data_IF_312527465612
#
_entry.id   IF_312527465612
#
_cell.length_a   1.000
_cell.length_b   1.000
_cell.length_c   1.000
_cell.angle_alpha   90.00
_cell.angle_beta   90.00
_cell.angle_gamma   90.00
#
_symmetry.space_group_name_H-M   'P 1'
#
loop_
_entity.id
_entity.type
_entity.pdbx_description
1 polymer ?
#
# COMPACT_ATOMS: atom_id res chain seq x y z
N UNK A 1 5.10 17.86 21.80
CA UNK A 1 5.66 16.80 22.77
C UNK A 1 4.90 17.22 23.91
N UNK A 2 4.70 18.21 24.78
CA UNK A 2 3.52 17.94 25.83
C UNK A 2 2.01 17.53 25.70
N UNK A 3 1.49 17.77 24.32
CA UNK A 3 0.30 17.34 23.91
C UNK A 3 0.14 15.82 23.64
N UNK A 4 1.01 14.72 23.18
CA UNK A 4 1.14 13.25 22.95
C UNK A 4 1.32 13.08 24.07
N UNK A 5 2.21 13.31 25.02
CA UNK A 5 2.41 12.59 26.52
C UNK A 5 0.97 12.85 27.40
N UNK A 6 0.79 14.28 27.39
CA UNK A 6 -0.72 14.18 28.30
C UNK A 6 -1.83 13.21 27.11
N UNK A 7 -2.02 12.89 25.72
CA UNK A 7 -2.69 12.01 25.34
C UNK A 7 -2.26 10.26 25.84
N UNK A 8 -1.05 10.39 26.18
CA UNK A 8 -0.58 8.91 26.15
C UNK A 8 0.65 8.53 27.12
N UNK A 9 -0.17 8.74 28.35
CA UNK A 9 0.72 8.89 29.97
C UNK A 9 1.53 7.42 29.84
N UNK A 10 1.36 6.40 29.53
CA UNK A 10 1.80 5.20 29.28
C UNK A 10 2.90 5.27 28.72
N UNK A 11 2.98 6.19 27.57
CA UNK A 11 4.31 6.71 26.88
C UNK A 11 5.48 8.06 27.44
N UNK A 12 4.76 8.41 28.54
CA UNK A 12 6.07 9.30 28.73
C UNK A 12 7.28 9.69 29.24
N UNK A 13 7.31 8.11 29.76
CA UNK A 13 8.77 7.74 29.93
C UNK A 13 9.86 7.24 28.65
N UNK A 14 8.98 7.03 27.23
CA UNK A 14 9.89 6.78 26.22
C UNK A 14 10.12 7.99 25.11
N UNK A 15 9.40 9.01 25.63
CA UNK A 15 9.23 10.40 24.97
C UNK A 15 10.37 11.65 25.83
N UNK A 16 11.37 11.60 27.25
CA UNK A 16 11.74 12.06 28.05
C UNK A 16 13.06 11.46 27.37
N UNK A 17 14.15 12.65 26.40
CA UNK A 17 15.32 12.31 26.15
C UNK A 17 16.29 11.81 26.95
N UNK A 18 16.98 10.83 26.21
CA UNK A 18 18.00 9.99 27.27
C UNK A 18 17.65 8.29 27.88
N UNK A 19 16.55 8.25 27.82
CA UNK A 19 16.13 6.69 28.09
C UNK A 19 17.08 6.07 27.30
N UNK A 20 18.08 5.27 28.03
CA UNK A 20 18.60 4.22 27.86
C UNK A 20 17.61 3.20 26.95
N UNK A 21 16.55 2.83 27.36
CA UNK A 21 15.74 2.27 26.71
C UNK A 21 15.64 2.37 25.55
N UNK A 22 15.50 3.79 24.84
CA UNK A 22 15.11 4.12 23.30
C UNK A 22 15.97 3.54 22.50
N UNK A 23 17.06 3.66 23.24
CA UNK A 23 18.92 3.53 22.57
C UNK A 23 18.91 2.25 22.59
N UNK A 24 18.65 1.38 23.53
CA UNK A 24 18.81 -0.49 23.59
C UNK A 24 17.53 -0.84 22.62
N UNK A 25 16.63 -0.31 22.28
CA UNK A 25 14.92 -0.76 21.81
C UNK A 25 15.03 -0.54 20.29
N UNK A 26 16.14 0.46 19.97
CA UNK A 26 15.80 1.12 18.20
C UNK A 26 14.25 0.91 17.94
N UNK A 27 13.30 1.83 18.39
CA UNK A 27 12.19 2.06 18.57
C UNK A 27 11.69 2.43 17.71
N UNK A 28 12.98 3.66 16.40
CA UNK A 28 12.27 4.04 15.39
C UNK A 28 13.29 3.18 14.06
N UNK A 29 13.73 1.96 14.65
CA UNK A 29 14.08 1.01 13.83
C UNK A 29 15.60 1.82 12.64
N UNK A 30 16.17 3.05 13.10
CA UNK A 30 17.14 3.77 12.70
C UNK A 30 18.55 2.88 12.67
N UNK A 31 18.69 1.95 13.83
CA UNK A 31 19.74 1.07 13.56
C UNK A 31 19.67 -0.02 13.12
N UNK A 32 18.47 -0.58 12.63
CA UNK A 32 18.42 -1.13 11.34
C UNK A 32 18.82 -1.17 10.33
N UNK A 33 17.77 -0.13 9.86
CA UNK A 33 18.29 0.49 8.74
C UNK A 33 19.59 1.05 8.60
N UNK A 34 20.37 1.73 9.13
CA UNK A 34 21.78 2.23 9.19
C UNK A 34 23.04 1.00 8.82
N UNK A 35 22.52 -0.37 9.63
CA UNK A 35 23.13 -1.59 9.17
C UNK A 35 23.02 -2.39 7.74
N UNK A 36 21.41 -2.39 7.45
CA UNK A 36 21.02 -2.13 6.00
C UNK A 36 21.72 -1.55 5.39
N UNK A 37 21.77 -0.34 4.65
CA UNK A 37 22.92 0.32 4.01
C UNK A 37 24.17 -0.20 4.10
N UNK A 38 24.63 -0.15 5.13
CA UNK A 38 26.35 -0.71 5.84
C UNK A 38 26.36 -1.50 4.97
N UNK A 39 25.50 -3.23 4.93
CA UNK A 39 25.77 -4.06 4.24
C UNK A 39 25.48 -3.99 2.63
N UNK A 40 24.82 -3.14 2.35
CA UNK A 40 24.45 -2.88 0.89
C UNK A 40 25.74 -2.28 0.55
N UNK A 41 26.29 -1.41 0.88
CA UNK A 41 27.64 -0.72 0.66
C UNK A 41 28.84 -1.89 1.02
N UNK A 42 28.91 -2.93 1.46
CA UNK A 42 29.51 -3.50 1.68
C UNK A 42 29.95 -4.78 0.50
N UNK A 43 28.49 -5.08 0.40
CA UNK A 43 28.12 -6.19 -0.86
C UNK A 43 27.81 -5.34 -2.32
N UNK A 44 28.96 -4.01 -2.05
CA UNK A 44 29.03 -3.38 -3.39
C UNK A 44 27.23 -3.27 -4.42
N UNK A 45 26.52 -3.06 -3.83
CA UNK A 45 24.92 -2.51 -3.90
C UNK A 45 25.43 -1.44 -5.08
N UNK A 46 24.35 -1.31 -6.20
CA UNK A 46 25.15 0.41 -6.76
C UNK A 46 23.66 1.16 -6.40
N UNK A 47 24.31 2.45 -6.34
CA UNK A 47 23.26 3.45 -5.94
C UNK A 47 22.10 3.85 -6.15
N UNK A 48 21.47 3.12 -7.13
CA UNK A 48 20.30 3.30 -6.92
C UNK A 48 19.58 2.47 -5.93
N UNK A 49 19.98 0.84 -5.69
CA UNK A 49 19.65 0.47 -4.54
C UNK A 49 19.58 1.09 -3.05
N UNK A 50 20.91 1.95 -2.89
CA UNK A 50 21.03 2.63 -2.34
C UNK A 50 19.89 3.58 -1.71
N UNK A 51 19.56 4.53 -2.73
CA UNK A 51 18.63 5.59 -2.59
C UNK A 51 17.41 5.22 -2.69
N UNK A 52 17.10 3.57 -3.13
CA UNK A 52 15.48 3.22 -2.48
C UNK A 52 15.70 2.88 -1.48
N UNK A 53 16.27 2.69 -0.89
CA UNK A 53 16.41 2.01 0.83
C UNK A 53 16.25 3.62 1.80
N UNK A 54 16.88 4.74 1.24
CA UNK A 54 16.57 6.23 1.67
C UNK A 54 15.41 6.58 1.51
N UNK A 55 14.39 6.22 0.26
CA UNK A 55 13.29 7.25 -0.20
C UNK A 55 12.71 6.07 0.53
N UNK A 56 12.45 4.90 0.68
CA UNK A 56 11.21 4.04 1.60
C UNK A 56 11.53 4.67 3.33
N UNK A 57 12.60 5.00 3.67
CA UNK A 57 12.67 5.24 5.03
C UNK A 57 12.30 6.85 5.46
N UNK A 58 12.46 7.32 4.17
CA UNK A 58 11.97 9.02 4.25
C UNK A 58 10.08 9.00 3.98
N UNK A 59 9.63 8.17 3.05
CA UNK A 59 8.73 8.28 2.90
C UNK A 59 7.82 7.24 4.29
N UNK A 60 8.25 6.21 4.72
CA UNK A 60 8.02 5.89 6.21
C UNK A 60 8.00 7.06 7.36
N UNK A 61 9.40 7.91 7.43
CA UNK A 61 8.87 9.07 8.12
C UNK A 61 8.02 9.90 8.13
N UNK A 62 7.88 10.21 6.38
CA UNK A 62 6.92 11.47 6.66
C UNK A 62 5.75 11.01 6.71
N UNK A 63 5.01 9.31 6.44
CA UNK A 63 3.70 8.68 6.54
C UNK A 63 3.39 8.71 8.39
N UNK A 64 4.32 8.49 8.72
CA UNK A 64 4.11 8.34 10.80
C UNK A 64 4.05 9.83 11.28
N UNK A 65 4.66 10.71 10.48
CA UNK A 65 4.77 12.15 10.96
C UNK A 65 3.01 12.21 10.60
N UNK A 66 2.55 12.32 9.42
CA UNK A 66 0.92 12.73 9.02
C UNK A 66 0.17 11.73 9.97
N UNK A 67 0.45 10.73 10.40
CA UNK A 67 -1.03 10.11 11.72
C UNK A 67 -0.33 10.20 13.25
N UNK A 68 0.80 11.53 13.54
CA UNK A 68 1.22 11.76 14.40
C UNK A 68 0.45 12.94 14.57
N UNK A 69 0.33 13.77 13.70
CA UNK A 69 -0.30 15.06 13.62
C UNK A 69 -1.75 15.23 13.88
N UNK A 70 -1.93 14.00 12.89
CA UNK A 70 -3.25 13.94 13.35
C UNK A 70 -4.11 13.14 14.89
N UNK A 71 -3.37 12.49 15.15
CA UNK A 71 -3.25 12.04 16.50
C UNK A 71 -3.31 13.10 18.02
N UNK A 72 -1.94 13.89 17.47
CA UNK A 72 -1.98 14.94 18.77
C UNK A 72 -2.53 16.39 18.48
N UNK A 73 -3.01 16.92 16.85
CA UNK A 73 -3.60 18.14 16.36
C UNK A 73 -4.66 17.79 15.87
N UNK A 74 -5.19 16.62 15.51
CA UNK A 74 -6.54 16.65 14.89
C UNK A 74 -6.73 16.76 13.30
N UNK A 75 -5.73 17.13 12.75
CA UNK A 75 -5.37 17.10 11.80
C UNK A 75 -4.07 16.86 10.77
N UNK A 76 -3.74 16.78 9.48
CA UNK A 76 -2.34 16.50 9.79
C UNK A 76 -2.19 17.45 8.11
N UNK A 77 -1.00 18.26 8.07
CA UNK A 77 -1.09 18.85 6.89
C UNK A 77 -0.23 17.96 5.24
N UNK A 78 0.03 17.04 5.78
CA UNK A 78 0.86 16.11 5.20
C UNK A 78 -0.11 14.84 4.35
N UNK A 79 -1.51 14.97 4.78
CA UNK A 79 -2.36 14.37 4.05
C UNK A 79 -3.69 15.27 3.39
N UNK A 80 -3.33 15.31 2.08
CA UNK A 80 -4.09 16.31 1.05
C UNK A 80 -5.19 15.43 0.65
N UNK A 81 -5.92 15.84 0.44
CA UNK A 81 -7.28 15.54 -0.14
C UNK A 81 -8.26 14.20 0.62
N UNK A 82 -8.29 13.92 1.75
CA UNK A 82 -8.99 13.32 3.27
C UNK A 82 -9.93 13.38 2.98
N UNK A 83 -10.52 14.64 2.66
CA UNK A 83 -12.27 14.92 2.46
C UNK A 83 -13.16 14.81 1.17
N UNK A 84 -12.08 14.30 0.57
CA UNK A 84 -12.88 14.57 -1.50
C UNK A 84 -13.84 12.99 -1.63
N UNK A 85 -13.94 12.13 -0.64
CA UNK A 85 -14.24 10.77 -1.48
C UNK A 85 -14.98 10.53 0.15
N UNK A 86 -16.76 10.48 -0.28
CA UNK A 86 -17.70 9.58 0.79
C UNK A 86 -17.50 8.03 0.54
N UNK A 87 -16.54 7.42 0.34
CA UNK A 87 -16.06 6.26 0.00
C UNK A 87 -16.63 5.15 1.16
N UNK A 88 -17.55 5.69 1.91
CA UNK A 88 -17.91 4.39 2.80
C UNK A 88 -19.28 3.62 2.21
N UNK A 89 -19.41 3.68 0.51
CA UNK A 89 -19.83 2.46 0.23
C UNK A 89 -19.11 1.07 -0.40
N UNK A 90 -17.74 1.44 -0.01
CA UNK A 90 -16.78 0.25 -0.19
C UNK A 90 -16.28 -0.20 0.98
N UNK A 91 -16.58 0.73 1.96
CA UNK A 91 -15.33 -0.50 2.92
C UNK A 91 -14.28 0.00 3.62
N UNK A 92 -13.75 0.67 2.34
CA UNK A 92 -12.50 0.88 2.32
C UNK A 92 -12.03 2.11 2.65
N UNK A 93 -11.90 2.10 4.12
CA UNK A 93 -11.36 3.54 5.34
C UNK A 93 -9.85 3.47 5.55
N UNK A 94 -9.26 4.82 5.67
CA UNK A 94 -7.66 4.45 6.06
C UNK A 94 -6.75 4.99 5.28
N UNK A 95 -5.91 5.65 5.79
CA UNK A 95 -4.65 6.39 5.18
C UNK A 95 -3.73 6.53 5.71
N UNK A 96 -2.48 6.70 5.31
CA UNK A 96 -1.03 6.53 6.05
C UNK A 96 -0.52 5.47 6.70
N UNK A 97 0.70 5.51 7.66
CA UNK A 97 1.51 4.62 7.82
C UNK A 97 0.39 3.21 8.29
N UNK A 98 0.77 2.09 8.15
CA UNK A 98 0.08 0.95 8.23
C UNK A 98 1.14 0.22 9.34
N UNK A 99 0.68 0.03 10.76
CA UNK A 99 1.46 -0.80 11.76
C UNK A 99 0.85 -2.46 11.85
N UNK A 100 1.18 -3.00 12.41
CA UNK A 100 1.24 -5.10 12.64
C UNK A 100 -0.37 -4.59 13.75
N UNK A 101 0.12 -3.73 14.63
CA UNK A 101 -1.00 -3.32 15.89
C UNK A 101 -1.09 -1.94 16.54
N UNK A 102 -1.63 -2.19 17.55
CA UNK A 102 -2.22 -0.50 18.13
C UNK A 102 -0.79 -0.64 18.89
N UNK A 103 -0.32 -1.45 19.79
CA UNK A 103 1.09 -1.19 20.47
C UNK A 103 2.38 -0.74 19.93
N UNK A 104 2.09 -1.50 18.60
CA UNK A 104 3.52 -0.97 17.37
C UNK A 104 3.17 0.34 17.04
N UNK A 105 2.51 1.00 16.87
CA UNK A 105 2.04 2.37 16.29
C UNK A 105 2.19 3.29 17.55
N UNK A 106 2.02 2.87 18.91
CA UNK A 106 2.20 4.30 19.92
C UNK A 106 3.37 3.82 20.34
N UNK A 107 4.35 2.71 20.11
CA UNK A 107 5.82 2.64 20.81
C UNK A 107 6.47 3.59 19.63
N UNK A 108 6.38 3.22 18.38
CA UNK A 108 7.01 3.88 17.11
C UNK A 108 6.92 5.39 17.16
N UNK A 109 5.22 5.74 17.31
CA UNK A 109 4.99 7.44 17.57
C UNK A 109 6.35 8.00 18.66
N UNK A 110 5.88 7.22 19.83
CA UNK A 110 6.74 7.70 21.09
C UNK A 110 8.05 8.02 20.80
N UNK A 111 8.69 6.92 20.23
CA UNK A 111 10.45 7.10 19.66
C UNK A 111 10.35 8.56 18.29
N UNK A 112 9.17 8.54 17.87
CA UNK A 112 9.89 9.65 16.59
C UNK A 112 8.95 11.12 17.18
N UNK A 113 8.32 11.60 18.55
CA UNK A 113 8.01 12.62 18.68
C UNK A 113 8.86 14.05 18.32
N UNK A 114 9.91 13.50 19.26
CA UNK A 114 11.25 14.47 19.28
C UNK A 114 11.45 15.08 17.79
N UNK A 115 11.83 13.77 17.03
CA UNK A 115 12.36 13.89 15.58
C UNK A 115 10.74 14.82 14.73
N UNK A 116 9.87 14.49 14.70
CA UNK A 116 8.51 15.09 14.38
C UNK A 116 8.45 16.04 14.45
N UNK A 117 8.49 16.48 15.95
CA UNK A 117 8.39 18.07 16.13
C UNK A 117 9.22 18.92 15.88
N UNK A 118 10.61 18.81 16.20
CA UNK A 118 11.97 19.38 15.60
C UNK A 118 11.48 19.78 13.45
N UNK A 119 11.39 18.62 13.35
CA UNK A 119 11.01 18.56 11.65
C UNK A 119 10.01 19.41 11.11
N UNK A 120 8.65 19.68 11.68
CA UNK A 120 7.70 20.53 11.51
C UNK A 120 8.08 21.77 11.89
N UNK A 121 8.75 22.56 12.20
CA UNK A 121 9.07 23.85 12.45
C UNK A 121 10.48 24.15 10.87
N UNK A 122 10.63 22.87 10.18
CA UNK A 122 11.50 23.56 9.45
C UNK A 122 11.06 23.60 7.98
N UNK A 123 12.49 24.58 7.28
CA UNK A 123 12.21 25.07 5.69
C UNK A 123 11.82 23.63 4.79
N UNK A 124 12.43 22.39 5.29
CA UNK A 124 12.28 21.24 4.29
C UNK A 124 10.52 20.65 4.86
N UNK A 125 10.07 20.80 5.53
CA UNK A 125 8.84 20.50 6.24
C UNK A 125 7.92 21.13 5.22
N UNK A 126 7.83 22.69 5.16
CA UNK A 126 6.83 23.45 4.34
C UNK A 126 7.44 22.86 3.27
N UNK A 127 8.28 22.51 2.34
CA UNK A 127 8.73 22.70 1.26
C UNK A 127 8.02 21.11 0.92
N UNK A 128 8.06 20.12 1.32
CA UNK A 128 7.39 18.70 1.54
C UNK A 128 5.76 19.05 1.28
N UNK A 129 5.38 19.65 2.36
CA UNK A 129 3.63 20.36 1.73
C UNK A 129 3.64 20.75 0.59
N UNK A 130 4.33 21.45 0.23
CA UNK A 130 4.11 21.67 -1.35
C UNK A 130 4.54 21.55 -1.98
N UNK A 131 5.25 20.21 -2.20
CA UNK A 131 5.54 19.23 -3.68
C UNK A 131 4.25 17.98 -3.21
N UNK A 132 3.74 17.95 -2.00
CA UNK A 132 2.72 16.62 -2.28
C UNK A 132 1.27 17.48 -2.31
N UNK A 133 1.39 18.79 -2.49
CA UNK A 133 0.22 19.64 -2.88
C UNK A 133 0.31 19.30 -4.60
N UNK A 134 1.29 19.79 -4.92
CA UNK A 134 1.59 19.73 -6.21
C UNK A 134 1.83 18.31 -7.02
N UNK A 135 2.04 17.11 -6.07
CA UNK A 135 2.07 15.81 -6.31
C UNK A 135 0.21 15.40 -6.28
N UNK A 136 -0.32 16.19 -5.33
CA UNK A 136 -1.89 15.88 -5.57
C UNK A 136 -3.05 16.16 -7.20
N UNK A 137 -2.21 17.44 -7.03
CA UNK A 137 -3.08 17.92 -8.31
C UNK A 137 -3.04 17.13 -9.67
N UNK A 138 -1.64 16.36 -9.83
CA UNK A 138 -1.80 15.13 -11.00
C UNK A 138 -1.87 13.82 -10.76
N UNK A 139 -2.33 13.85 -9.24
CA UNK A 139 -2.48 11.96 -9.10
C UNK A 139 -3.71 11.43 -9.27
N UNK A 140 -3.48 10.46 -10.23
CA UNK A 140 -4.10 9.62 -11.05
C UNK A 140 -5.59 9.16 -10.51
N UNK A 141 -5.30 8.73 -9.08
CA UNK A 141 -6.62 8.35 -7.43
C UNK A 141 -6.69 9.17 -6.99
N UNK A 142 -7.29 10.16 -6.27
CA UNK A 142 -7.74 11.17 -5.35
C UNK A 142 -8.27 10.32 -4.26
N UNK A 143 -8.83 10.42 -2.84
CA UNK A 143 -9.10 10.13 -1.63
C UNK A 143 -9.10 8.41 -1.85
N UNK A 144 -7.94 7.77 -2.47
CA UNK A 144 -7.94 6.50 -2.49
C UNK A 144 -6.18 6.23 -2.08
N UNK A 145 -6.17 5.89 -0.74
CA UNK A 145 -4.26 5.63 -0.70
C UNK A 145 -3.93 3.93 -0.82
N UNK A 146 -3.76 3.50 -2.25
CA UNK A 146 -3.50 2.39 -2.54
C UNK A 146 -2.51 1.90 -1.47
N UNK A 147 -1.11 2.78 -1.27
CA UNK A 147 0.27 2.68 -0.50
C UNK A 147 -0.38 2.12 0.89
N UNK A 148 -1.48 2.92 1.65
CA UNK A 148 -1.67 2.21 2.71
C UNK A 148 -2.85 0.86 2.61
N UNK A 149 -3.63 0.10 1.55
CA UNK A 149 -3.99 -0.27 1.34
C UNK A 149 -2.61 -1.59 0.95
N UNK A 150 -2.51 -1.36 0.11
CA UNK A 150 -1.46 -2.34 0.36
C UNK A 150 -0.14 -3.02 1.27
N UNK A 151 -0.17 -1.74 1.93
CA UNK A 151 0.69 -2.43 3.02
C UNK A 151 -0.46 -3.14 4.11
N UNK A 152 -1.65 -2.58 4.59
CA UNK A 152 -2.60 -3.71 5.12
C UNK A 152 -2.34 -4.91 4.90
N UNK A 153 -2.50 -5.46 3.75
CA UNK A 153 -2.35 -6.53 3.07
C UNK A 153 -0.99 -7.10 3.39
N UNK A 154 -0.01 -6.75 3.30
CA UNK A 154 1.62 -6.77 3.58
C UNK A 154 1.72 -6.85 5.11
N UNK A 155 1.24 -5.86 6.02
CA UNK A 155 1.41 -6.09 7.20
C UNK A 155 0.56 -6.57 8.22
N UNK A 156 -0.65 -6.17 8.09
CA UNK A 156 -2.36 -6.33 8.73
C UNK A 156 -2.40 -8.33 8.63
N UNK A 157 -3.05 -8.92 9.52
CA UNK A 157 -3.71 -9.91 9.91
C UNK A 157 -5.30 -9.66 9.88
N UNK A 158 -5.45 -9.56 8.03
CA UNK A 158 -6.53 -9.29 7.86
C UNK A 158 -7.89 -10.36 8.09
N UNK A 159 -9.23 -10.27 8.25
CA UNK A 159 -9.94 -11.65 8.44
C UNK A 159 -10.67 -10.93 6.68
N UNK A 160 -10.99 -12.48 6.24
CA UNK A 160 -11.72 -12.65 4.89
C UNK A 160 -12.98 -11.29 4.65
N UNK A 161 -13.12 -10.60 5.20
CA UNK A 161 -14.22 -9.68 4.69
C UNK A 161 -13.32 -8.26 4.45
N UNK A 162 -12.77 -7.97 5.53
CA UNK A 162 -11.67 -6.60 5.11
C UNK A 162 -10.87 -6.81 4.34
N UNK A 163 -9.90 -8.56 3.89
CA UNK A 163 -9.09 -8.48 2.54
C UNK A 163 -9.84 -8.25 1.32
N UNK A 164 -11.20 -8.94 1.41
CA UNK A 164 -11.79 -8.59 0.00
C UNK A 164 -12.06 -7.33 0.07
N UNK A 165 -12.57 -6.33 0.74
CA UNK A 165 -13.08 -5.10 0.40
C UNK A 165 -11.85 -4.68 -0.48
N UNK A 166 -10.67 -4.99 0.60
CA UNK A 166 -9.33 -4.32 -0.39
C UNK A 166 -8.89 -4.53 -1.93
N UNK A 167 -9.42 -5.78 -1.84
CA UNK A 167 -9.28 -6.41 -3.30
C UNK A 167 -10.68 -6.12 -3.99
N UNK A 168 -11.88 -5.95 -3.78
CA UNK A 168 -12.84 -5.15 -4.76
C UNK A 168 -12.41 -3.98 -4.95
N UNK A 169 -11.82 -3.37 -4.20
CA UNK A 169 -11.68 -1.80 -4.56
C UNK A 169 -10.15 -1.58 -5.56
N UNK A 170 -9.23 -2.49 -5.15
CA UNK A 170 -8.25 -2.53 -5.97
C UNK A 170 -8.39 -2.69 -7.88
N UNK A 171 -9.64 -3.76 -7.47
CA UNK A 171 -10.04 -3.80 -9.32
C UNK A 171 -11.14 -2.99 -9.58
N UNK A 172 -11.64 -2.39 -8.66
CA UNK A 172 -12.78 -1.53 -9.21
C UNK A 172 -12.09 -0.05 -9.54
N UNK A 173 -10.51 0.28 -9.24
CA UNK A 173 -10.68 1.57 -8.90
C UNK A 173 -8.73 1.51 -10.02
N UNK A 174 -8.61 0.53 -9.91
CA UNK A 174 -6.94 0.23 -10.97
C UNK A 174 -7.76 -0.21 -12.18
N UNK A 175 -7.93 0.43 -13.35
CA UNK A 175 -8.28 0.55 -14.25
C UNK A 175 -7.10 1.11 -15.57
N UNK A 176 -6.71 2.40 -15.42
CA UNK A 176 -6.02 3.07 -16.50
C UNK A 176 -5.07 3.00 -16.46
N UNK A 177 -4.05 3.78 -17.24
CA UNK A 177 -2.49 3.23 -17.65
C UNK A 177 -2.17 3.88 -16.53
N UNK A 178 -2.51 5.51 -16.03
CA UNK A 178 -1.66 6.19 -14.94
C UNK A 178 -2.01 5.19 -13.64
N UNK A 179 -2.95 4.93 -13.34
CA UNK A 179 -3.88 4.21 -11.92
C UNK A 179 -2.78 3.01 -11.97
N UNK A 180 -2.43 1.86 -13.17
CA UNK A 180 -1.58 1.04 -13.01
C UNK A 180 -0.26 1.55 -12.47
N UNK A 181 0.34 2.20 -13.26
CA UNK A 181 1.54 2.85 -12.98
C UNK A 181 1.72 3.18 -11.52
N UNK A 182 1.13 4.20 -11.03
CA UNK A 182 0.36 4.11 -9.39
C UNK A 182 0.88 3.31 -8.29
N UNK A 183 -0.37 1.91 -8.93
CA UNK A 183 -0.17 0.59 -8.25
C UNK A 183 1.01 0.04 -7.87
N UNK A 184 1.93 -0.16 -9.84
CA UNK A 184 3.00 -0.62 -9.72
C UNK A 184 3.93 0.14 -8.46
N UNK A 185 4.11 1.46 -8.61
CA UNK A 185 4.83 2.54 -7.37
C UNK A 185 4.70 2.27 -6.15
N UNK A 186 3.76 1.51 -5.53
CA UNK A 186 3.37 1.08 -4.39
C UNK A 186 3.61 -0.19 -3.73
N UNK A 187 3.70 -1.09 -4.90
CA UNK A 187 4.15 -1.92 -4.75
C UNK A 187 5.37 -3.32 -5.81
N UNK A 188 6.80 -2.43 -5.08
CA UNK A 188 7.71 -2.05 -5.82
C UNK A 188 8.70 -3.36 -5.50
N UNK A 189 9.10 -4.45 -6.11
CA UNK A 189 10.18 -5.65 -6.08
C UNK A 189 10.41 -5.95 -4.97
N UNK A 190 11.25 -5.14 -3.94
CA UNK A 190 11.89 -4.96 -2.96
C UNK A 190 10.99 -4.69 -1.90
N UNK A 191 9.82 -5.05 -2.28
CA UNK A 191 8.50 -4.90 -1.45
C UNK A 191 7.52 -6.05 -1.39
N UNK A 192 7.98 -7.26 -2.30
CA UNK A 192 7.52 -8.26 -2.96
C UNK A 192 6.46 -7.94 -3.87
N UNK A 193 6.68 -6.99 -5.19
CA UNK A 193 6.06 -6.91 -5.83
C UNK A 193 4.44 -7.28 -6.13
N UNK A 194 3.84 -7.63 -7.14
CA UNK A 194 2.29 -8.15 -6.89
C UNK A 194 2.20 -9.32 -5.77
N UNK A 195 2.93 -10.31 -5.05
CA UNK A 195 2.91 -11.00 -4.42
C UNK A 195 1.25 -10.98 -3.47
N UNK A 196 1.31 -9.88 -2.93
CA UNK A 196 0.62 -9.19 -1.85
C UNK A 196 -0.86 -9.24 -2.75
N UNK A 197 -0.84 -8.52 -3.67
CA UNK A 197 -2.21 -9.23 -4.87
C UNK A 197 -2.48 -10.09 -5.02
N UNK A 198 -1.68 -11.16 -5.82
CA UNK A 198 -1.59 -12.31 -6.08
C UNK A 198 -2.30 -13.25 -5.09
N UNK A 199 -2.40 -12.78 -3.97
CA UNK A 199 -2.49 -13.95 -2.82
C UNK A 199 -4.75 -13.66 -2.81
N UNK A 200 -5.17 -12.68 -3.45
CA UNK A 200 -6.51 -12.87 -3.88
C UNK A 200 -6.79 -13.87 -4.41
N UNK A 201 -5.95 -14.51 -5.63
CA UNK A 201 -6.19 -15.77 -6.55
C UNK A 201 -6.81 -16.80 -5.30
N UNK A 202 -6.50 -16.74 -3.98
CA UNK A 202 -6.49 -18.34 -3.15
C UNK A 202 -7.49 -17.57 -1.75
N UNK A 203 -8.19 -16.29 -2.24
CA UNK A 203 -9.10 -16.10 -1.18
C UNK A 203 -10.33 -16.79 -1.02
N UNK A 204 -11.08 -17.15 -0.06
CA UNK A 204 -12.36 -18.38 0.17
C UNK A 204 -13.48 -17.45 -0.98
N UNK A 205 -13.60 -16.27 -0.93
CA UNK A 205 -14.71 -15.72 -1.61
C UNK A 205 -14.17 -15.91 -3.86
N UNK A 206 -14.95 -16.63 -4.31
CA UNK A 206 -14.80 -16.73 -6.09
C UNK A 206 -15.18 -15.22 -6.54
N UNK A 207 -15.67 -14.48 -6.04
CA UNK A 207 -15.79 -13.08 -6.82
C UNK A 207 -14.25 -12.53 -6.69
N UNK A 208 -13.66 -12.79 -5.25
CA UNK A 208 -12.71 -11.79 -5.16
C UNK A 208 -11.37 -12.50 -5.89
N UNK A 209 -11.32 -13.82 -6.20
CA UNK A 209 -10.46 -14.70 -6.91
C UNK A 209 -10.64 -14.05 -8.81
N UNK A 210 -12.09 -14.27 -8.71
CA UNK A 210 -12.26 -13.46 -9.97
C UNK A 210 -11.33 -12.32 -10.25
N UNK A 211 -11.87 -10.82 -9.76
CA UNK A 211 -11.75 -9.76 -9.95
C UNK A 211 -9.98 -9.83 -9.45
N UNK A 212 -9.47 -10.17 -8.64
CA UNK A 212 -8.54 -10.50 -8.71
C UNK A 212 -7.56 -10.80 -10.15
N UNK A 213 -7.86 -12.06 -10.56
CA UNK A 213 -7.04 -12.52 -11.90
C UNK A 213 -7.60 -11.45 -13.05
N UNK A 214 -8.95 -11.01 -13.07
CA UNK A 214 -9.04 -9.54 -14.26
C UNK A 214 -7.93 -8.59 -13.88
N UNK A 215 -7.99 -8.21 -12.51
CA UNK A 215 -6.90 -6.92 -12.55
C UNK A 215 -5.06 -7.47 -12.90
N UNK A 216 -5.02 -8.51 -12.46
CA UNK A 216 -3.50 -9.19 -12.71
C UNK A 216 -3.32 -9.34 -14.31
N UNK A 217 -4.45 -9.65 -15.40
CA UNK A 217 -4.45 -10.06 -16.67
C UNK A 217 -3.97 -8.66 -17.05
N UNK A 218 -5.07 -7.34 -16.32
CA UNK A 218 -4.48 -5.81 -17.17
C UNK A 218 -3.26 -5.49 -16.95
N UNK A 219 -2.82 -5.39 -15.43
CA UNK A 219 -1.10 -5.54 -15.13
C UNK A 219 -0.34 -6.26 -16.22
N UNK A 220 -0.96 -7.18 -16.58
CA UNK A 220 -0.04 -8.23 -16.90
C UNK A 220 -0.14 -7.60 -18.68
N UNK A 221 -0.75 -7.05 -19.33
CA UNK A 221 -0.78 -5.97 -20.45
C UNK A 221 -0.04 -5.26 -21.22
N UNK A 222 -0.30 -4.44 -19.61
CA UNK A 222 0.43 -2.73 -19.40
C UNK A 222 1.77 -2.88 -19.65
N UNK A 223 2.59 -2.19 -20.02
CA UNK A 223 3.76 -1.87 -20.71
C UNK A 223 4.90 -2.09 -19.78
N UNK A 224 4.64 -1.41 -18.60
CA UNK A 224 5.28 -1.59 -17.27
C UNK A 224 4.63 -2.51 -16.03
N UNK A 225 3.71 -3.39 -16.36
CA UNK A 225 3.36 -4.49 -15.77
C UNK A 225 3.27 -5.88 -15.82
N UNK A 226 3.99 -5.71 -17.66
CA UNK A 226 4.91 -6.84 -17.57
C UNK A 226 5.83 -7.54 -16.96
N UNK A 227 6.70 -6.65 -16.56
CA UNK A 227 8.06 -6.50 -15.25
C UNK A 227 7.65 -7.83 -14.15
N UNK A 228 6.45 -6.62 -13.56
CA UNK A 228 6.05 -7.35 -12.65
C UNK A 228 5.28 -8.90 -12.35
N UNK A 229 4.77 -9.10 -13.39
CA UNK A 229 3.64 -10.13 -14.30
C UNK A 229 4.40 -11.49 -13.84
N UNK A 230 6.03 -11.05 -14.56
CA UNK A 230 7.25 -11.54 -14.92
C UNK A 230 7.92 -12.58 -13.31
N UNK A 231 8.06 -11.83 -12.45
CA UNK A 231 7.99 -11.61 -11.15
C UNK A 231 7.10 -12.85 -10.56
N UNK A 232 5.85 -12.82 -10.84
CA UNK A 232 5.24 -13.81 -10.01
C UNK A 232 5.21 -15.34 -10.18
N UNK A 233 5.75 -15.88 -8.96
CA UNK A 233 5.57 -17.63 -9.18
C UNK A 233 5.09 -18.34 -9.98
N UNK A 234 5.50 -19.61 -10.14
CA UNK A 234 5.27 -20.49 -11.45
C UNK A 234 3.47 -20.99 -10.34
N UNK A 235 3.20 -20.79 -8.80
CA UNK A 235 1.87 -21.18 -8.16
C UNK A 235 1.13 -20.36 -8.41
N UNK A 236 1.33 -19.23 -8.80
CA UNK A 236 0.40 -17.57 -8.88
C UNK A 236 0.01 -17.72 -9.84
N UNK A 237 0.67 -18.46 -11.18
CA UNK A 237 0.20 -18.21 -12.74
C UNK A 237 -0.46 -19.44 -12.70
N UNK A 238 -0.33 -20.74 -12.06
CA UNK A 238 -1.31 -21.75 -12.24
C UNK A 238 -2.55 -21.46 -11.56
N UNK A 239 -2.67 -21.19 -10.62
CA UNK A 239 -3.48 -20.36 -9.88
C UNK A 239 -4.66 -19.25 -10.33
N UNK A 240 -3.87 -18.26 -11.09
CA UNK A 240 -4.28 -17.58 -12.26
C UNK A 240 -5.03 -18.49 -13.25
N UNK A 241 -4.58 -19.09 -13.96
CA UNK A 241 -5.12 -19.80 -15.76
C UNK A 241 -6.10 -21.04 -15.46
N UNK A 242 -6.01 -21.55 -14.24
CA UNK A 242 -7.32 -22.67 -13.28
C UNK A 242 -8.73 -21.35 -13.48
N UNK A 243 -8.66 -20.26 -12.78
CA UNK A 243 -9.47 -19.22 -12.45
C UNK A 243 -10.01 -18.78 -13.66
N UNK A 244 -9.11 -18.35 -14.61
CA UNK A 244 -9.41 -17.89 -16.00
C UNK A 244 -10.33 -19.16 -16.58
N UNK A 245 -9.58 -20.08 -16.93
CA UNK A 245 -10.44 -21.32 -17.74
C UNK A 245 -11.66 -21.39 -16.99
N UNK A 246 -11.81 -21.25 -15.62
CA UNK A 246 -13.23 -21.74 -15.35
C UNK A 246 -14.61 -20.35 -15.40
N UNK A 247 -13.86 -19.54 -15.39
CA UNK A 247 -14.44 -17.93 -16.08
C UNK A 247 -14.67 -18.21 -17.21
N UNK A 248 -13.99 -18.47 -18.49
CA UNK A 248 -14.68 -18.64 -19.53
C UNK A 248 -15.43 -19.61 -19.79
N UNK A 249 -15.23 -20.90 -19.16
CA UNK A 249 -15.88 -21.65 -19.05
C UNK A 249 -17.34 -21.51 -18.86
N UNK A 250 -17.35 -20.90 -17.30
CA UNK A 250 -18.80 -19.77 -17.14
C UNK A 250 -19.48 -18.98 -18.04
N UNK A 251 -18.80 -18.22 -18.48
CA UNK A 251 -19.04 -17.65 -19.85
C UNK A 251 -19.94 -18.26 -20.52
N UNK A 252 -19.30 -19.04 -21.41
CA UNK A 252 -19.59 -19.49 -22.62
C UNK A 252 -20.52 -20.26 -22.34
N UNK A 253 -21.32 -20.45 -21.19
CA UNK A 253 -22.33 -21.51 -20.48
C UNK A 253 -23.59 -20.44 -20.53
N UNK A 254 -22.99 -19.54 -19.95
CA UNK A 254 -24.13 -18.30 -19.78
C UNK A 254 -24.19 -18.14 -21.50
N UNK A 255 -24.09 -17.58 -22.11
CA UNK A 255 -24.14 -17.39 -23.65
C UNK A 255 -24.47 -18.34 -24.23
N UNK A 256 -24.84 -19.82 -23.92
CA UNK A 256 -24.96 -20.61 -25.04
C UNK A 256 -26.57 -20.77 -24.25
N UNK A 257 -26.85 -20.69 -22.68
CA UNK A 257 -28.10 -20.28 -22.06
C UNK A 257 -28.95 -19.00 -22.81
N UNK A 258 -28.85 -18.20 -22.48
CA UNK A 258 -28.90 -16.93 -23.28
C UNK A 258 -29.17 -16.74 -24.98
N UNK A 259 -28.82 -17.87 -25.61
CA UNK A 259 -29.14 -18.46 -27.20
C UNK A 259 -28.61 -17.76 -27.84
N UNK A 260 -27.02 -16.61 -27.53
CA UNK A 260 -25.91 -16.14 -28.16
C UNK A 260 -25.17 -17.38 -28.80
N UNK A 261 -25.48 -18.51 -29.62
CA UNK A 261 -24.58 -19.45 -30.17
C UNK A 261 -24.07 -18.87 -31.46
N UNK A 262 -22.68 -18.67 -31.79
CA UNK A 262 -22.33 -18.17 -32.91
C UNK A 262 -22.65 -18.90 -34.15
N UNK A 263 -23.58 -20.27 -33.61
CA UNK A 263 -23.91 -20.95 -35.27
C UNK A 263 -25.10 -20.30 -35.78
N UNK A 264 -26.04 -19.24 -34.95
CA UNK A 264 -27.11 -18.69 -36.13
C UNK A 264 -26.92 -18.45 -37.62
N UNK A 265 -25.58 -17.46 -37.40
CA UNK A 265 -24.97 -16.77 -38.66
C UNK A 265 -24.51 -17.39 -40.03
N UNK A 266 -24.31 -18.66 -40.10
CA UNK A 266 -24.23 -19.82 -40.70
C UNK A 266 -25.25 -20.03 -41.76
N UNK A 267 -26.34 -19.94 -41.55
CA UNK A 267 -27.94 -20.26 -41.59
C UNK A 267 -28.68 -19.79 -42.44
N UNK A 268 -28.11 -18.26 -42.62
CA UNK A 268 -28.74 -17.52 -43.20
C UNK A 268 -27.68 -16.78 -44.37
N UNK A 269 -27.32 -17.35 -45.29
CA UNK A 269 -26.24 -17.09 -45.98
C UNK A 269 -26.87 -18.28 -47.40
#
# INVERSE_FOLDING_TARGET
MVYFQQQNPSFAGLVGGTSRISAETDLTGDQAFMQDILKSIAARRGERVIRAKWRDWVIKFTRIAAAFEEGVYGASALYIGGDDLDMGSTGVNGHGYVWVDEPSRQKELAGNVTRIEGWRNTRSYYSFIQDLAQIYTIRPLKGLDLHHMHDRLRTQRLNPAQSREIYIAFSKYIFSYDEICLFLSVAPESHAGLFYLALGLFHKDREVRTRTADLLERIGEHEAGQHWWKGLSRFEKLAYMRIRRETDADMRTKLEKEGLSPELERRIS
#
